data_IF_589033546324
#
_entry.id   IF_589033546324
#
_cell.length_a   1.000
_cell.length_b   1.000
_cell.length_c   1.000
_cell.angle_alpha   90.00
_cell.angle_beta   90.00
_cell.angle_gamma   90.00
#
_symmetry.space_group_name_H-M   'P 1'
#
loop_
_entity.id
_entity.type
_entity.pdbx_description
1 polymer ?
#
# COMPACT_ATOMS: atom_id res chain seq x y z
N UNK A 1 -12.86 49.40 -59.05
CA UNK A 1 -12.35 49.36 -58.19
C UNK A 1 -13.05 48.30 -57.04
N UNK A 2 -12.26 47.65 -56.45
CA UNK A 2 -12.63 46.65 -55.18
C UNK A 2 -13.92 45.55 -55.79
N UNK A 3 -13.75 44.59 -55.40
CA UNK A 3 -14.35 43.62 -54.62
C UNK A 3 -12.75 42.72 -54.35
N UNK A 4 -12.12 42.12 -53.55
CA UNK A 4 -10.97 41.86 -53.01
C UNK A 4 -11.75 40.52 -52.14
N UNK A 5 -12.74 41.14 -51.52
CA UNK A 5 -13.20 40.48 -50.20
C UNK A 5 -14.09 38.77 -50.40
N UNK A 6 -14.51 39.01 -51.53
CA UNK A 6 -15.10 37.49 -52.06
C UNK A 6 -14.17 36.49 -51.73
N UNK A 7 -12.70 36.28 -52.39
CA UNK A 7 -11.46 35.70 -52.43
C UNK A 7 -10.81 35.33 -50.63
N UNK A 8 -10.90 36.31 -50.00
CA UNK A 8 -10.49 36.01 -48.82
C UNK A 8 -11.79 34.97 -47.80
N UNK A 9 -12.71 35.59 -47.79
CA UNK A 9 -13.83 33.95 -47.10
C UNK A 9 -14.32 33.05 -47.92
N UNK A 10 -13.98 32.55 -49.16
CA UNK A 10 -13.84 30.82 -49.23
C UNK A 10 -12.74 30.10 -48.25
N UNK A 11 -11.49 30.85 -48.37
CA UNK A 11 -10.37 30.56 -48.10
C UNK A 11 -10.44 30.64 -46.26
N UNK A 12 -11.20 30.99 -45.84
CA UNK A 12 -11.69 30.60 -44.15
C UNK A 12 -12.42 30.22 -44.14
N UNK A 13 -13.72 29.63 -44.79
CA UNK A 13 -14.44 28.92 -44.49
C UNK A 13 -13.86 27.48 -44.47
N UNK A 14 -12.89 26.91 -45.78
CA UNK A 14 -12.42 25.18 -46.35
C UNK A 14 -10.93 25.75 -44.58
N UNK A 15 -10.40 26.21 -43.89
CA UNK A 15 -9.42 26.50 -43.36
C UNK A 15 -9.97 26.00 -41.55
N UNK A 16 -11.49 27.04 -41.97
CA UNK A 16 -12.52 26.66 -40.31
C UNK A 16 -12.90 25.41 -40.41
N UNK A 17 -12.84 24.47 -41.96
CA UNK A 17 -13.84 23.10 -41.38
C UNK A 17 -12.44 21.93 -41.31
N UNK A 18 -11.12 22.56 -42.09
CA UNK A 18 -10.11 21.59 -41.62
C UNK A 18 -9.37 21.90 -40.23
N UNK A 19 -9.94 23.25 -39.05
CA UNK A 19 -9.73 23.01 -38.10
C UNK A 19 -10.28 22.61 -37.10
N UNK A 20 -11.71 22.46 -37.55
CA UNK A 20 -12.86 22.22 -36.92
C UNK A 20 -13.23 20.54 -36.98
N UNK A 21 -12.03 19.81 -37.71
CA UNK A 21 -12.17 18.26 -37.84
C UNK A 21 -11.39 17.95 -36.32
N UNK A 22 -10.38 18.18 -35.85
CA UNK A 22 -9.45 18.26 -35.15
C UNK A 22 -10.05 18.45 -33.70
N UNK A 23 -11.15 18.64 -33.45
CA UNK A 23 -11.64 18.58 -31.80
C UNK A 23 -12.36 17.69 -31.91
N UNK A 24 -12.55 16.90 -31.03
CA UNK A 24 -13.29 16.00 -30.90
C UNK A 24 -12.45 14.46 -31.69
N UNK A 25 -11.32 13.96 -32.07
CA UNK A 25 -10.97 12.80 -31.10
C UNK A 25 -11.41 12.46 -29.66
N UNK A 26 -12.30 12.80 -29.16
CA UNK A 26 -12.83 11.81 -28.31
C UNK A 26 -12.01 10.22 -28.83
N UNK A 27 -10.52 9.82 -28.10
CA UNK A 27 -10.20 8.32 -28.31
C UNK A 27 -11.41 7.73 -27.63
N UNK A 28 -12.09 7.24 -28.53
CA UNK A 28 -13.10 5.66 -27.85
C UNK A 28 -11.76 4.71 -28.12
N UNK A 29 -11.97 4.54 -26.70
CA UNK A 29 -10.96 3.89 -26.18
C UNK A 29 -11.35 2.77 -26.75
N UNK A 30 -11.11 2.69 -27.90
CA UNK A 30 -11.32 0.92 -28.43
C UNK A 30 -11.67 -0.36 -27.85
N UNK A 31 -12.68 -0.84 -27.69
CA UNK A 31 -12.52 -1.92 -26.37
C UNK A 31 -11.57 -3.38 -27.22
N UNK A 32 -10.30 -3.04 -26.51
CA UNK A 32 -9.27 -3.92 -27.43
C UNK A 32 -9.34 -4.94 -26.30
N UNK A 33 -9.70 -6.03 -26.97
CA UNK A 33 -9.56 -7.25 -26.74
C UNK A 33 -8.55 -7.98 -26.32
N UNK A 34 -8.65 -8.53 -24.90
CA UNK A 34 -7.33 -8.72 -24.64
C UNK A 34 -6.72 -9.81 -25.50
N UNK A 35 -5.49 -9.43 -25.71
CA UNK A 35 -4.51 -10.55 -26.86
C UNK A 35 -4.00 -11.87 -26.06
N UNK A 36 -4.47 -12.88 -26.37
CA UNK A 36 -3.75 -13.84 -26.24
C UNK A 36 -2.38 -14.13 -26.89
N UNK A 37 -0.97 -14.22 -26.11
CA UNK A 37 -0.19 -15.05 -26.44
C UNK A 37 0.28 -15.99 -27.93
N UNK A 38 0.93 -15.25 -28.42
CA UNK A 38 1.08 -16.01 -29.68
C UNK A 38 2.08 -17.27 -29.59
N UNK A 39 3.28 -17.55 -27.97
CA UNK A 39 3.60 -18.13 -27.63
C UNK A 39 3.78 -18.61 -26.36
N UNK A 40 3.61 -20.25 -26.22
CA UNK A 40 3.41 -20.19 -24.52
C UNK A 40 4.47 -19.05 -23.12
N UNK A 41 3.76 -18.83 -22.82
CA UNK A 41 4.55 -17.93 -21.75
C UNK A 41 4.31 -18.19 -20.27
N UNK A 42 5.09 -18.02 -20.03
CA UNK A 42 4.60 -18.47 -18.33
C UNK A 42 4.55 -16.99 -17.45
N UNK A 43 3.40 -17.15 -16.79
CA UNK A 43 2.86 -16.71 -15.70
C UNK A 43 2.98 -17.01 -14.82
N UNK A 44 3.85 -16.21 -13.82
CA UNK A 44 3.77 -16.75 -11.97
C UNK A 44 3.42 -15.56 -11.13
N UNK A 45 2.52 -16.10 -10.83
CA UNK A 45 1.50 -15.42 -9.74
C UNK A 45 2.07 -15.76 -7.92
N UNK A 46 2.72 -14.78 -7.73
CA UNK A 46 2.85 -13.92 -6.26
C UNK A 46 1.64 -13.77 -5.58
N UNK A 47 0.59 -14.62 -4.61
CA UNK A 47 -0.43 -13.79 -4.00
C UNK A 47 0.44 -13.61 -2.30
N UNK A 48 0.29 -12.70 -1.97
CA UNK A 48 0.98 -12.29 -0.94
C UNK A 48 -0.37 -11.39 0.09
N UNK A 49 -0.36 -11.59 1.44
CA UNK A 49 -0.92 -10.66 2.25
C UNK A 49 -0.28 -8.88 2.31
N UNK A 50 -1.26 -8.30 1.89
CA UNK A 50 -0.84 -6.65 2.17
C UNK A 50 -0.19 -6.77 3.42
N UNK A 51 1.39 -5.76 3.94
CA UNK A 51 1.66 -5.51 5.16
C UNK A 51 2.59 -6.87 5.29
N UNK A 52 2.36 -8.01 5.12
CA UNK A 52 2.55 -9.31 6.13
C UNK A 52 4.80 -9.16 5.46
N UNK A 53 5.29 -8.91 4.25
CA UNK A 53 6.44 -8.22 4.09
C UNK A 53 6.84 -7.36 5.71
N UNK A 54 5.99 -6.71 6.65
CA UNK A 54 6.59 -5.84 7.58
C UNK A 54 6.10 -6.33 9.07
N UNK A 55 5.63 -7.67 8.95
CA UNK A 55 5.07 -8.34 10.13
C UNK A 55 5.88 -9.19 10.12
N UNK A 56 5.81 -10.92 9.56
CA UNK A 56 6.51 -11.77 9.24
C UNK A 56 7.85 -12.04 8.42
N UNK A 57 8.72 -12.80 9.62
CA UNK A 57 10.24 -12.95 8.85
C UNK A 57 10.44 -13.29 7.70
N UNK A 58 9.44 -14.78 7.53
CA UNK A 58 9.71 -15.25 6.26
C UNK A 58 8.89 -14.71 5.12
N UNK A 59 8.43 -13.70 5.41
CA UNK A 59 8.09 -12.76 4.06
C UNK A 59 8.67 -11.16 4.17
N UNK A 60 9.86 -11.32 4.60
CA UNK A 60 10.81 -10.10 4.44
C UNK A 60 11.00 -9.98 3.03
N UNK A 61 11.31 -8.36 2.93
CA UNK A 61 11.30 -7.53 1.32
C UNK A 61 12.24 -8.58 0.82
N UNK A 62 13.28 -8.61 1.67
CA UNK A 62 14.97 -9.12 1.27
C UNK A 62 14.31 -10.64 0.79
N UNK A 63 13.49 -11.38 1.26
CA UNK A 63 13.41 -12.97 0.76
C UNK A 63 12.43 -12.67 -0.36
N UNK A 64 11.54 -12.07 -0.67
CA UNK A 64 10.39 -11.55 -1.83
C UNK A 64 11.81 -10.73 -2.82
N UNK A 65 12.58 -9.96 -2.56
CA UNK A 65 13.42 -9.76 -3.64
C UNK A 65 14.25 -11.05 -4.29
N UNK A 66 14.77 -11.88 -3.28
CA UNK A 66 15.42 -13.40 -4.12
C UNK A 66 14.88 -14.33 -4.63
N UNK A 67 13.59 -14.20 -4.05
CA UNK A 67 12.64 -15.29 -4.73
C UNK A 67 12.21 -14.31 -6.31
N UNK A 68 12.07 -13.59 -6.82
CA UNK A 68 12.14 -12.28 -8.11
C UNK A 68 13.34 -12.67 -8.88
N UNK A 69 14.65 -12.60 -8.07
CA UNK A 69 15.63 -12.55 -8.75
C UNK A 69 15.96 -14.15 -9.12
N UNK A 70 15.79 -15.37 -8.10
CA UNK A 70 15.32 -16.67 -8.81
C UNK A 70 14.73 -16.99 -10.09
N UNK A 71 13.12 -16.23 -9.86
CA UNK A 71 12.54 -16.20 -11.32
C UNK A 71 12.81 -15.68 -12.21
N UNK A 72 13.92 -14.76 -12.29
CA UNK A 72 14.05 -13.77 -13.45
C UNK A 72 13.49 -13.08 -14.22
N UNK A 73 12.34 -12.38 -13.73
CA UNK A 73 10.91 -12.40 -15.04
C UNK A 73 11.46 -11.26 -15.93
N UNK A 74 10.99 -11.38 -17.12
CA UNK A 74 11.11 -10.40 -17.95
C UNK A 74 10.45 -9.35 -17.86
N UNK A 75 9.31 -9.20 -17.37
CA UNK A 75 8.88 -7.70 -16.50
C UNK A 75 7.62 -8.63 -15.81
N UNK A 76 7.29 -7.65 -14.43
CA UNK A 76 6.31 -7.76 -13.11
C UNK A 76 5.23 -7.09 -13.28
N UNK A 77 3.96 -7.32 -13.21
CA UNK A 77 2.78 -7.12 -12.71
C UNK A 77 2.66 -6.86 -11.13
N UNK A 78 2.30 -5.51 -10.69
CA UNK A 78 1.76 -5.14 -9.56
C UNK A 78 0.30 -4.66 -9.43
N UNK A 79 -0.23 -5.03 -8.55
CA UNK A 79 -2.10 -4.83 -7.90
C UNK A 79 -1.94 -3.33 -7.61
N UNK A 80 -1.57 -2.21 -8.46
CA UNK A 80 -2.35 -0.82 -8.37
C UNK A 80 -3.11 -0.73 -10.42
N UNK A 81 -4.20 0.34 -9.51
CA UNK A 81 -5.08 0.39 -10.54
C UNK A 81 -3.48 1.38 -12.38
N UNK A 82 -4.01 1.20 -13.29
CA UNK A 82 -3.40 2.03 -13.88
C UNK A 82 -3.15 3.66 -13.69
N UNK A 83 -4.62 4.17 -13.25
CA UNK A 83 -4.32 5.59 -13.36
C UNK A 83 -3.76 6.13 -11.60
N UNK A 84 -3.89 5.01 -11.00
CA UNK A 84 -2.93 5.17 -9.55
C UNK A 84 -1.59 5.28 -9.82
N UNK A 85 -1.12 3.56 -10.50
CA UNK A 85 0.35 3.91 -10.81
C UNK A 85 0.69 5.27 -11.85
N UNK A 86 0.33 6.00 -12.86
CA UNK A 86 0.40 7.13 -13.50
C UNK A 86 1.00 8.13 -12.68
N UNK A 87 0.14 8.41 -11.30
CA UNK A 87 -0.11 9.17 -10.22
C UNK A 87 0.66 8.60 -9.08
N UNK A 88 1.84 7.62 -8.86
CA UNK A 88 2.63 7.25 -7.89
C UNK A 88 1.89 7.00 -6.55
N UNK A 89 0.81 6.16 -7.20
CA UNK A 89 -0.24 6.27 -6.22
C UNK A 89 -0.26 4.76 -6.05
N UNK A 90 -0.32 4.17 -4.19
CA UNK A 90 -0.32 2.72 -4.16
C UNK A 90 -1.24 2.91 -2.39
N UNK A 91 -1.80 1.80 -2.64
CA UNK A 91 -2.18 1.36 -1.01
C UNK A 91 -0.72 1.47 -0.11
N UNK A 92 -0.78 2.11 1.04
CA UNK A 92 0.13 2.06 2.45
C UNK A 92 0.46 0.88 2.85
N UNK A 93 -0.33 -0.11 2.35
CA UNK A 93 -0.54 -1.52 3.81
C UNK A 93 0.33 -2.50 1.65
N UNK A 94 0.10 -2.05 0.59
CA UNK A 94 0.41 -2.64 -0.51
C UNK A 94 2.04 -2.87 -0.30
N UNK A 95 2.96 -2.73 0.39
CA UNK A 95 4.42 -2.35 0.85
C UNK A 95 5.25 -3.51 -0.24
N UNK A 96 4.64 -4.77 -0.68
CA UNK A 96 5.36 -5.63 -1.24
C UNK A 96 5.54 -5.21 -3.02
N UNK A 97 4.19 -4.41 -3.10
CA UNK A 97 4.26 -3.62 -4.43
C UNK A 97 5.29 -2.24 -4.81
N UNK A 98 4.79 -1.46 -3.49
CA UNK A 98 5.47 0.08 -3.68
C UNK A 98 6.89 -0.08 -3.42
N UNK A 99 6.72 -0.94 -2.13
CA UNK A 99 8.71 -0.82 -1.47
C UNK A 99 8.99 -2.03 -1.69
N UNK A 100 8.56 -3.05 -2.31
CA UNK A 100 9.39 -3.89 -2.73
C UNK A 100 9.70 -4.14 -4.04
N UNK A 101 8.49 -4.55 -5.00
CA UNK A 101 8.40 -4.73 -6.37
C UNK A 101 9.07 -4.22 -7.50
N UNK A 102 8.65 -3.00 -7.02
CA UNK A 102 8.40 -1.24 -8.31
C UNK A 102 10.43 -1.08 -8.14
N UNK A 103 10.68 -1.11 -6.72
CA UNK A 103 11.98 -0.46 -7.07
C UNK A 103 13.04 -1.41 -7.02
N UNK A 104 12.71 -2.91 -6.71
CA UNK A 104 13.23 -3.76 -7.38
C UNK A 104 13.90 -4.13 -8.82
N UNK A 105 12.37 -3.99 -9.48
CA UNK A 105 11.96 -3.80 -11.20
C UNK A 105 13.21 -2.67 -11.61
N UNK A 106 12.82 -1.56 -11.12
CA UNK A 106 13.64 -0.51 -11.37
C UNK A 106 15.37 -0.28 -11.03
N UNK A 107 15.65 -1.00 -10.38
CA UNK A 107 17.21 -1.28 -10.20
C UNK A 107 17.18 -2.36 -10.86
N UNK A 108 16.74 -3.72 -11.68
CA UNK A 108 17.13 -4.84 -12.77
C UNK A 108 16.78 -4.40 -13.93
N UNK A 109 15.77 -2.94 -14.00
CA UNK A 109 15.78 -2.23 -15.17
C UNK A 109 14.55 -3.41 -16.13
N UNK A 110 13.40 -3.73 -15.26
CA UNK A 110 12.63 -4.20 -15.68
C UNK A 110 11.38 -3.47 -15.98
N UNK A 111 10.20 -4.20 -16.53
CA UNK A 111 9.01 -2.99 -16.97
C UNK A 111 8.18 -3.58 -15.61
N UNK A 112 7.61 -2.48 -15.13
CA UNK A 112 6.29 -2.70 -14.63
C UNK A 112 5.31 -2.06 -15.30
N UNK A 113 4.12 -3.15 -14.82
CA UNK A 113 3.17 -2.78 -15.18
C UNK A 113 1.34 -2.98 -14.21
N UNK A 114 1.31 -2.02 -14.37
CA UNK A 114 -0.18 -1.78 -13.29
C UNK A 114 -0.98 -2.73 -13.62
N UNK A 115 -1.63 -4.02 -13.08
CA UNK A 115 -2.26 -4.82 -13.45
C UNK A 115 -4.21 -4.80 -12.51
N UNK A 116 -4.01 -3.73 -11.62
CA UNK A 116 -5.03 -3.58 -10.83
C UNK A 116 -6.28 -3.10 -11.41
N UNK A 117 -8.04 -3.32 -10.69
CA UNK A 117 -8.90 -2.80 -11.75
C UNK A 117 -9.77 -2.65 -10.57
N UNK A 118 -10.03 -1.21 -10.52
CA UNK A 118 -11.19 -1.01 -9.66
C UNK A 118 -12.27 -0.17 -9.89
N UNK A 119 -13.54 -0.14 -9.80
CA UNK A 119 -14.35 0.57 -9.60
C UNK A 119 -13.96 2.20 -9.51
N UNK A 120 -14.35 3.47 -10.66
CA UNK A 120 -14.62 4.86 -9.91
C UNK A 120 -15.24 5.49 -9.29
N UNK A 121 -15.06 6.11 -7.97
CA UNK A 121 -15.92 7.06 -7.53
C UNK A 121 -17.56 6.79 -7.11
N UNK A 122 -18.31 6.89 -7.61
CA UNK A 122 -19.80 6.92 -7.71
C UNK A 122 -19.77 5.39 -8.26
N UNK A 123 -19.68 4.89 -9.00
CA UNK A 123 -19.75 3.54 -9.45
C UNK A 123 -19.75 2.71 -8.73
N UNK A 124 -18.08 2.44 -7.75
CA UNK A 124 -17.92 1.90 -6.73
C UNK A 124 -18.98 1.74 -6.05
N UNK A 125 -19.09 2.89 -4.95
CA UNK A 125 -20.07 2.96 -3.85
C UNK A 125 -21.63 2.77 -4.27
N UNK A 126 -21.96 3.12 -5.77
CA UNK A 126 -23.51 2.41 -6.20
C UNK A 126 -23.32 1.05 -6.43
N UNK A 127 -21.97 0.61 -6.91
CA UNK A 127 -22.38 -1.32 -7.19
C UNK A 127 -22.17 -1.95 -5.98
N UNK A 128 -21.51 -1.29 -4.52
CA UNK A 128 -21.67 -2.07 -3.32
C UNK A 128 -22.45 -1.27 -2.55
N UNK A 129 -23.20 -0.58 -2.65
CA UNK A 129 -24.40 -0.01 -1.77
C UNK A 129 -25.65 0.07 -1.95
N UNK A 130 -25.74 -1.19 -2.76
CA UNK A 130 -27.50 -2.20 -3.13
C UNK A 130 -27.02 -3.28 -3.10
N UNK A 131 -27.58 -3.94 -2.34
CA UNK A 131 -29.02 -3.33 -1.54
C UNK A 131 -28.85 -2.92 -0.25
N UNK A 132 -29.28 -1.65 0.18
CA UNK A 132 -28.26 -0.78 1.67
C UNK A 132 -29.11 -1.69 2.62
N UNK A 133 -27.99 -2.33 3.46
CA UNK A 133 -28.64 -3.06 4.70
C UNK A 133 -28.04 -2.21 5.59
N UNK A 134 -28.64 -1.39 6.37
CA UNK A 134 -28.22 -0.56 7.38
C UNK A 134 -27.15 -1.27 8.59
N UNK A 135 -26.12 -0.77 9.02
CA UNK A 135 -25.07 -1.73 9.65
C UNK A 135 -25.73 -1.39 11.29
N UNK A 136 -25.71 -2.40 11.65
CA UNK A 136 -25.97 -2.97 13.25
C UNK A 136 -25.43 -1.56 14.01
N UNK A 137 -26.13 -0.47 14.69
CA UNK A 137 -25.37 0.03 15.12
C UNK A 137 -24.24 -0.24 16.26
N UNK A 138 -23.88 -1.65 16.65
CA UNK A 138 -23.38 -1.90 17.37
C UNK A 138 -21.74 -3.11 16.81
N UNK A 139 -22.06 -2.76 15.27
CA UNK A 139 -21.43 -3.83 14.44
C UNK A 139 -20.22 -2.51 13.65
N UNK A 140 -19.28 -2.64 14.18
CA UNK A 140 -17.82 -1.64 13.62
C UNK A 140 -17.72 -2.32 12.16
N UNK A 141 -18.12 -3.15 11.37
CA UNK A 141 -18.55 -3.09 9.90
C UNK A 141 -19.09 -1.90 9.01
N UNK A 142 -17.68 -0.46 9.39
CA UNK A 142 -17.63 0.06 8.02
C UNK A 142 -16.88 -1.07 6.70
N UNK A 143 -17.14 -0.32 5.56
CA UNK A 143 -16.75 -1.28 4.22
C UNK A 143 -15.00 -0.71 4.41
N UNK A 144 -14.50 -0.45 5.65
CA UNK A 144 -13.24 -0.29 5.70
C UNK A 144 -12.39 -2.02 6.61
N UNK A 145 -13.15 -1.77 7.56
CA UNK A 145 -13.13 -3.60 8.27
C UNK A 145 -13.68 -4.91 6.79
N UNK A 146 -13.14 -4.98 6.21
CA UNK A 146 -12.42 -6.21 5.62
C UNK A 146 -11.54 -6.61 6.83
N UNK A 147 -12.43 -7.76 7.50
CA UNK A 147 -11.83 -8.08 8.67
C UNK A 147 -10.55 -8.90 8.43
N UNK A 148 -9.44 -8.59 8.72
CA UNK A 148 -7.96 -9.32 8.31
C UNK A 148 -8.47 -10.02 9.88
N UNK A 149 -9.27 -10.63 10.02
CA UNK A 149 -9.15 -11.96 11.32
C UNK A 149 -7.81 -12.51 10.87
N UNK A 150 -6.80 -12.66 11.85
CA UNK A 150 -5.33 -13.00 11.05
C UNK A 150 -5.72 -14.17 11.10
N UNK A 151 -5.19 -14.65 9.65
CA UNK A 151 -5.47 -15.51 8.56
C UNK A 151 -3.77 -16.02 9.10
N UNK A 152 -3.40 -17.47 9.86
CA UNK A 152 -2.45 -17.81 9.84
C UNK A 152 -1.61 -18.04 9.09
N UNK A 153 -0.73 -16.87 8.16
CA UNK A 153 -0.41 -17.42 7.15
C UNK A 153 1.77 -16.90 7.31
N UNK A 154 1.94 -17.90 7.97
CA UNK A 154 3.47 -18.02 8.22
C UNK A 154 4.41 -17.86 7.26
N UNK A 155 3.95 -18.23 5.65
CA UNK A 155 5.20 -18.80 5.17
C UNK A 155 4.89 -17.89 3.61
N UNK A 156 6.20 -16.98 3.17
CA UNK A 156 5.33 -16.41 1.82
C UNK A 156 4.85 -16.94 0.55
N UNK A 157 4.73 -18.29 0.60
CA UNK A 157 4.30 -19.27 -0.52
C UNK A 157 3.09 -19.71 0.40
N UNK A 158 2.44 -19.61 0.95
CA UNK A 158 0.96 -20.00 1.77
C UNK A 158 0.01 -19.79 0.75
N UNK A 159 0.31 -18.86 -0.40
CA UNK A 159 -1.13 -18.63 -1.53
C UNK A 159 -1.21 -19.66 -2.59
N UNK A 160 -0.01 -20.89 -2.60
CA UNK A 160 0.57 -22.09 -3.52
C UNK A 160 -0.31 -22.79 -2.75
N UNK A 161 -0.81 -23.18 -1.25
CA UNK A 161 -1.13 -24.20 -0.70
C UNK A 161 -2.52 -24.83 -1.39
N UNK A 162 -2.99 -25.75 -1.32
CA UNK A 162 -4.15 -25.98 -1.40
C UNK A 162 -5.26 -25.51 -0.41
N UNK A 163 -4.92 -26.02 0.96
CA UNK A 163 -5.20 -25.25 2.11
C UNK A 163 -5.85 -23.95 1.67
N UNK A 164 -4.84 -23.11 1.38
CA UNK A 164 -5.23 -21.83 1.10
C UNK A 164 -6.47 -21.73 0.26
N UNK A 165 -6.38 -22.22 -0.88
CA UNK A 165 -7.38 -22.31 -2.42
C UNK A 165 -8.55 -22.90 -2.01
N UNK A 166 -8.33 -24.01 -1.03
CA UNK A 166 -9.68 -24.24 -0.83
C UNK A 166 -10.46 -23.01 0.36
N UNK A 167 -9.73 -22.86 1.81
CA UNK A 167 -10.07 -21.30 2.66
C UNK A 167 -10.61 -20.26 2.08
N UNK A 168 -9.88 -19.68 0.38
CA UNK A 168 -10.12 -18.39 0.25
C UNK A 168 -11.53 -18.73 -1.03
N UNK A 169 -11.84 -20.17 -1.38
CA UNK A 169 -12.58 -20.24 -2.20
C UNK A 169 -14.25 -20.94 -1.43
N UNK A 170 -14.22 -21.29 -0.36
CA UNK A 170 -14.63 -20.79 1.28
C UNK A 170 -15.25 -19.90 1.49
N UNK A 171 -14.56 -18.91 1.44
CA UNK A 171 -15.20 -17.34 1.53
C UNK A 171 -15.43 -16.78 1.18
N UNK A 172 -14.61 -16.35 -0.40
CA UNK A 172 -15.00 -15.35 -1.34
C UNK A 172 -15.53 -15.86 -2.72
N UNK A 173 -15.17 -17.33 -2.80
CA UNK A 173 -15.82 -18.52 -3.88
C UNK A 173 -17.26 -18.16 -3.46
N UNK A 174 -17.60 -19.15 -2.93
CA UNK A 174 -18.77 -19.97 -2.00
C UNK A 174 -19.67 -19.28 -0.98
N UNK A 175 -19.49 -18.35 -0.61
CA UNK A 175 -20.27 -17.61 0.42
C UNK A 175 -21.25 -18.84 1.26
N UNK A 176 -20.50 -19.78 1.94
CA UNK A 176 -21.36 -20.60 2.26
C UNK A 176 -21.83 -20.43 3.37
N UNK A 177 -21.56 -19.88 4.56
CA UNK A 177 -21.38 -19.77 5.93
C UNK A 177 -22.46 -18.85 5.94
N UNK A 178 -23.05 -17.65 5.67
CA UNK A 178 -24.31 -16.82 5.99
C UNK A 178 -24.52 -15.63 4.59
N UNK A 179 -24.62 -16.53 3.80
CA UNK A 179 -25.14 -16.11 2.50
C UNK A 179 -26.26 -14.60 2.83
N UNK A 180 -25.47 -13.67 3.18
CA UNK A 180 -26.78 -11.79 2.88
C UNK A 180 -26.06 -11.23 1.50
N UNK A 181 -27.10 -10.18 1.26
CA UNK A 181 -26.88 -9.48 0.23
C UNK A 181 -25.65 -8.81 0.06
N UNK A 182 -24.72 -8.11 1.35
CA UNK A 182 -23.14 -7.35 1.19
C UNK A 182 -22.34 -8.17 0.84
N UNK A 183 -22.31 -9.28 1.42
CA UNK A 183 -21.32 -10.40 0.93
C UNK A 183 -21.32 -10.91 -0.43
N UNK A 184 -22.29 -11.28 -0.63
CA UNK A 184 -22.79 -11.19 -2.14
C UNK A 184 -22.42 -10.71 -3.08
N UNK A 185 -22.93 -8.82 -2.76
CA UNK A 185 -22.43 -7.35 -3.43
C UNK A 185 -20.78 -7.67 -3.66
N UNK A 186 -19.96 -7.63 -2.59
CA UNK A 186 -18.70 -7.64 -2.64
C UNK A 186 -18.18 -9.17 -3.37
N UNK A 187 -18.74 -10.08 -3.22
CA UNK A 187 -17.86 -11.22 -3.94
C UNK A 187 -17.79 -11.09 -5.52
N UNK A 188 -19.17 -10.32 -5.61
CA UNK A 188 -19.47 -10.50 -7.02
C UNK A 188 -18.44 -9.34 -7.50
N UNK A 189 -18.24 -8.45 -6.75
CA UNK A 189 -17.05 -6.92 -7.69
C UNK A 189 -15.85 -8.04 -7.38
N UNK A 190 -15.14 -8.56 -6.38
CA UNK A 190 -14.34 -9.23 -6.68
C UNK A 190 -14.13 -9.88 -7.62
N UNK A 191 -14.92 -10.96 -7.84
CA UNK A 191 -15.16 -11.57 -9.52
C UNK A 191 -15.03 -10.55 -10.44
N UNK A 192 -15.64 -9.64 -10.52
CA UNK A 192 -15.14 -8.90 -12.07
C UNK A 192 -14.31 -8.35 -11.61
N UNK A 193 -13.75 -7.83 -10.86
CA UNK A 193 -12.29 -7.44 -10.27
C UNK A 193 -10.71 -8.46 -10.82
N UNK A 194 -11.16 -9.52 -10.55
CA UNK A 194 -10.25 -10.82 -10.67
C UNK A 194 -10.52 -10.87 -12.55
N UNK A 195 -11.52 -10.58 -13.10
CA UNK A 195 -11.75 -10.42 -14.82
C UNK A 195 -10.84 -9.83 -15.57
N UNK A 196 -11.06 -8.67 -14.67
CA UNK A 196 -10.51 -7.39 -15.08
C UNK A 196 -8.43 -7.16 -15.13
N UNK A 197 -8.64 -7.80 -13.89
CA UNK A 197 -6.87 -8.66 -13.79
C UNK A 197 -6.26 -9.23 -14.65
N UNK A 198 -6.99 -10.20 -14.72
CA UNK A 198 -6.54 -11.20 -15.63
C UNK A 198 -6.78 -10.93 -17.20
N UNK A 199 -7.41 -9.79 -17.73
CA UNK A 199 -7.33 -9.37 -18.97
C UNK A 199 -5.80 -8.70 -18.79
N UNK A 200 -5.55 -7.89 -17.79
CA UNK A 200 -4.39 -7.14 -17.70
C UNK A 200 -2.98 -7.99 -18.07
N UNK A 201 -3.22 -9.23 -16.97
CA UNK A 201 -1.93 -10.18 -16.84
C UNK A 201 -2.18 -10.78 -18.16
N UNK A 202 -2.89 -10.64 -19.18
CA UNK A 202 -3.46 -11.43 -20.75
C UNK A 202 -2.47 -10.66 -21.57
N UNK A 203 -2.57 -9.36 -21.49
CA UNK A 203 -1.87 -8.41 -22.17
C UNK A 203 -0.15 -8.31 -22.03
N UNK A 204 0.44 -8.34 -20.82
CA UNK A 204 1.50 -8.11 -20.61
C UNK A 204 2.06 -9.62 -21.04
N UNK A 205 1.77 -11.11 -20.89
CA UNK A 205 2.14 -12.36 -21.13
C UNK A 205 1.97 -11.91 -23.19
N UNK A 206 1.12 -10.92 -23.30
CA UNK A 206 0.95 -11.32 -24.97
C UNK A 206 2.36 -10.36 -25.24
N UNK A 207 2.77 -9.10 -24.79
CA UNK A 207 3.81 -8.46 -25.11
C UNK A 207 5.15 -8.71 -24.90
N UNK A 208 5.59 -10.26 -23.59
CA UNK A 208 6.33 -11.24 -23.12
C UNK A 208 6.14 -12.29 -23.58
N UNK A 209 5.37 -12.53 -25.28
CA UNK A 209 5.65 -13.60 -25.69
C UNK A 209 6.62 -14.72 -25.64
N UNK A 210 6.40 -15.83 -25.49
CA UNK A 210 7.54 -16.87 -24.62
C UNK A 210 8.81 -16.69 -23.53
N UNK A 211 8.09 -15.28 -22.75
CA UNK A 211 9.09 -15.28 -21.28
C UNK A 211 8.41 -15.38 -20.51
N UNK A 212 9.18 -15.20 -19.14
CA UNK A 212 8.40 -15.46 -18.04
C UNK A 212 7.91 -13.97 -17.43
N UNK A 213 6.81 -14.35 -16.49
CA UNK A 213 6.32 -12.51 -16.24
C UNK A 213 5.79 -13.09 -15.00
N UNK A 214 5.99 -12.11 -14.08
CA UNK A 214 6.09 -12.39 -12.48
C UNK A 214 4.36 -11.50 -12.22
N UNK A 215 3.25 -12.06 -11.75
CA UNK A 215 2.39 -11.05 -10.91
C UNK A 215 2.18 -10.88 -9.39
N UNK A 216 2.04 -9.89 -8.67
CA UNK A 216 2.79 -9.34 -7.56
C UNK A 216 1.48 -9.01 -7.05
N UNK A 217 0.55 -9.43 -6.32
CA UNK A 217 -1.12 -9.20 -5.74
C UNK A 217 -1.42 -9.90 -4.46
N UNK A 218 -2.46 -9.25 -3.95
CA UNK A 218 -3.24 -10.22 -2.63
C UNK A 218 -3.32 -10.70 -3.34
N UNK A 219 -3.26 -11.99 -2.29
CA UNK A 219 -3.25 -13.77 -2.02
C UNK A 219 -4.72 -14.55 -2.30
N UNK A 220 -5.87 -13.28 -1.98
CA UNK A 220 -7.77 -13.15 -1.99
C UNK A 220 -7.85 -13.47 -3.61
N UNK A 221 -7.04 -13.07 -4.52
CA UNK A 221 -6.84 -12.94 -6.34
C UNK A 221 -6.38 -14.34 -6.65
N UNK A 222 -5.35 -14.65 -6.46
CA UNK A 222 -4.55 -15.84 -6.68
C UNK A 222 -5.05 -16.91 -7.23
N UNK A 223 -6.42 -17.57 -5.99
CA UNK A 223 -6.99 -18.96 -6.73
C UNK A 223 -8.62 -18.62 -7.91
N UNK A 224 -8.59 -17.30 -8.00
CA UNK A 224 -9.32 -17.22 -9.39
C UNK A 224 -8.68 -16.74 -10.27
N UNK A 225 -7.47 -16.22 -10.46
CA UNK A 225 -6.55 -15.97 -11.15
C UNK A 225 -5.84 -17.28 -11.87
N UNK A 226 -5.46 -18.03 -11.03
CA UNK A 226 -5.08 -19.54 -11.61
C UNK A 226 -5.85 -20.07 -12.71
N UNK A 227 -7.42 -20.37 -11.92
CA UNK A 227 -8.69 -20.76 -12.59
C UNK A 227 -8.57 -19.98 -14.02
N UNK A 228 -8.96 -18.48 -13.77
CA UNK A 228 -9.33 -18.02 -14.97
C UNK A 228 -7.81 -17.90 -16.61
N UNK A 229 -6.85 -17.33 -15.74
CA UNK A 229 -5.48 -17.57 -16.82
C UNK A 229 -5.28 -19.01 -16.95
N UNK A 230 -5.21 -20.20 -16.55
CA UNK A 230 -5.04 -21.18 -16.60
C UNK A 230 -6.08 -21.77 -18.32
N UNK A 231 -7.10 -21.29 -18.04
CA UNK A 231 -7.73 -22.14 -19.43
C UNK A 231 -7.78 -21.46 -20.75
N UNK A 232 -7.26 -20.45 -20.61
CA UNK A 232 -6.24 -19.53 -21.58
C UNK A 232 -5.18 -20.37 -23.03
N UNK A 233 -5.67 -20.00 -24.01
CA UNK A 233 -4.33 -21.08 -24.84
C UNK A 233 -2.84 -20.11 -25.00
N UNK A 234 -1.96 -20.58 -24.69
CA UNK A 234 -0.39 -20.50 -24.69
C UNK A 234 -0.11 -19.65 -23.23
N UNK A 235 -1.00 -19.44 -22.42
CA UNK A 235 -0.61 -19.17 -20.60
C UNK A 235 -0.01 -20.21 -20.15
N UNK A 236 1.00 -20.15 -19.71
CA UNK A 236 1.54 -21.94 -18.75
C UNK A 236 1.38 -21.02 -17.07
N UNK A 237 0.59 -21.25 -16.58
CA UNK A 237 0.93 -20.75 -15.08
C UNK A 237 1.86 -21.78 -14.10
N UNK A 238 2.79 -21.27 -13.59
CA UNK A 238 3.76 -21.85 -12.47
C UNK A 238 3.55 -21.17 -11.24
N UNK A 239 3.78 -22.01 -9.99
CA UNK A 239 3.79 -21.85 -8.82
C UNK A 239 5.28 -21.36 -8.33
N UNK A 240 5.46 -20.11 -7.69
CA UNK A 240 6.17 -19.48 -7.27
C UNK A 240 7.38 -20.49 -6.28
N UNK A 241 6.58 -21.47 -5.41
CA UNK A 241 7.10 -22.77 -4.99
C UNK A 241 7.98 -23.85 -5.71
N UNK A 242 7.98 -23.15 -7.32
CA UNK A 242 8.41 -24.32 -7.99
C UNK A 242 10.03 -23.77 -8.05
N UNK A 243 10.44 -22.37 -7.46
CA UNK A 243 12.00 -21.93 -7.13
C UNK A 243 12.82 -22.57 -6.14
N UNK A 244 12.18 -23.27 -5.15
CA UNK A 244 12.21 -23.20 -3.79
C UNK A 244 12.77 -22.37 -2.99
N UNK A 245 13.00 -22.80 -1.37
CA UNK A 245 13.29 -22.14 -0.43
C UNK A 245 14.41 -21.57 -0.69
N UNK A 246 14.85 -20.02 -0.26
CA UNK A 246 15.65 -18.48 -0.60
C UNK A 246 16.28 -19.44 0.58
N UNK A 247 17.90 -19.26 -0.04
CA UNK A 247 19.45 -19.12 1.32
C UNK A 247 19.40 -18.27 2.12
N UNK A 248 19.87 -17.73 3.27
CA UNK A 248 20.37 -16.76 4.44
C UNK A 248 21.05 -15.82 3.13
N UNK A 249 22.16 -16.56 2.55
CA UNK A 249 22.97 -16.01 1.92
C UNK A 249 22.18 -14.90 0.64
N UNK A 250 21.72 -15.46 0.35
CA UNK A 250 21.20 -14.39 -0.95
C UNK A 250 19.81 -14.02 -0.50
N UNK A 251 19.90 -13.78 1.06
CA UNK A 251 18.04 -13.18 1.32
C UNK A 251 19.28 -11.86 2.05
N UNK A 252 20.55 -12.21 2.79
CA UNK A 252 21.44 -10.99 3.38
C UNK A 252 21.89 -10.66 1.90
N UNK A 253 22.26 -10.43 0.96
CA UNK A 253 22.39 -9.65 -0.43
C UNK A 253 21.54 -8.63 -0.50
N UNK A 254 20.31 -9.32 -0.01
CA UNK A 254 19.12 -8.41 -0.73
C UNK A 254 18.28 -7.11 0.29
N UNK A 255 18.95 -7.41 1.31
CA UNK A 255 18.71 -6.58 2.93
C UNK A 255 19.19 -5.04 2.19
N UNK A 256 18.19 -4.41 2.65
CA UNK A 256 18.10 -2.59 2.46
C UNK A 256 17.54 -2.24 3.48
N UNK A 257 18.64 -1.31 4.12
CA UNK A 257 18.45 -0.22 5.38
C UNK A 257 16.72 0.18 5.82
N UNK A 258 15.76 0.75 4.37
CA UNK A 258 15.07 1.35 4.52
C UNK A 258 13.62 0.19 5.03
N UNK A 259 14.30 -1.22 4.27
CA UNK A 259 12.92 -2.26 5.32
C UNK A 259 13.23 -2.43 6.15
N UNK A 260 14.20 -2.35 6.92
CA UNK A 260 14.66 -2.71 8.33
C UNK A 260 14.09 -1.65 9.16
N UNK A 261 14.16 -0.29 8.93
CA UNK A 261 13.55 1.05 9.44
C UNK A 261 11.53 0.52 9.18
N UNK A 262 11.27 0.31 7.85
CA UNK A 262 9.77 -0.01 8.08
C UNK A 262 9.29 -1.04 8.41
N UNK A 263 9.83 -2.07 8.75
CA UNK A 263 9.58 -3.48 9.85
C UNK A 263 9.83 -3.27 11.36
N UNK A 264 10.84 -2.06 11.41
CA UNK A 264 10.87 -1.50 13.12
C UNK A 264 9.40 -0.40 13.09
N UNK A 265 9.37 0.39 12.28
CA UNK A 265 8.54 1.30 12.55
C UNK A 265 7.04 0.94 12.54
N UNK A 266 6.51 -0.30 11.65
CA UNK A 266 5.60 -1.14 11.42
C UNK A 266 4.85 -1.93 12.81
N UNK A 267 6.26 -2.64 13.18
CA UNK A 267 6.07 -3.31 14.45
C UNK A 267 5.82 -2.55 15.68
N UNK A 268 6.26 -1.66 15.80
CA UNK A 268 6.47 -0.68 17.26
C UNK A 268 5.93 0.50 17.60
N UNK A 269 5.83 1.24 16.32
CA UNK A 269 5.27 2.58 16.40
C UNK A 269 3.67 2.79 15.43
N UNK A 270 3.31 1.81 14.81
CA UNK A 270 2.41 2.05 13.84
C UNK A 270 1.14 1.74 14.83
N UNK A 271 0.79 0.75 15.86
CA UNK A 271 0.13 0.19 16.65
C UNK A 271 -1.24 -0.92 15.76
N UNK A 272 -0.38 -1.27 14.49
CA UNK A 272 -1.17 -2.22 13.93
C UNK A 272 -0.79 -3.99 14.61
N UNK A 273 0.46 -3.81 15.47
CA UNK A 273 0.47 -4.93 15.92
C UNK A 273 0.32 -5.10 17.12
N UNK A 274 -0.49 -5.66 17.85
CA UNK A 274 -0.57 -5.91 19.46
C UNK A 274 0.88 -6.00 19.91
N UNK A 275 1.13 -5.14 21.21
CA UNK A 275 2.24 -5.70 22.07
C UNK A 275 3.12 -6.88 21.62
N UNK A 276 1.86 -7.65 22.15
CA UNK A 276 2.28 -9.38 23.02
C UNK A 276 2.54 -10.05 21.65
N UNK A 277 2.30 -9.41 20.35
CA UNK A 277 3.32 -10.30 19.21
C UNK A 277 4.30 -9.33 18.70
N UNK A 278 4.56 -9.32 19.40
CA UNK A 278 5.78 -7.82 18.48
C UNK A 278 6.71 -9.09 18.84
N UNK A 279 7.54 -9.94 17.71
CA UNK A 279 9.08 -10.31 17.53
C UNK A 279 9.82 -9.20 18.36
N UNK A 280 9.98 -9.26 20.11
CA UNK A 280 11.25 -8.52 20.61
C UNK A 280 12.66 -8.94 20.26
N UNK A 281 12.50 -10.59 20.01
CA UNK A 281 14.17 -10.86 19.73
C UNK A 281 14.66 -10.17 18.06
N UNK A 282 13.60 -10.27 17.19
CA UNK A 282 13.77 -10.15 15.42
C UNK A 282 14.23 -8.41 15.78
N UNK A 283 12.98 -7.76 16.25
CA UNK A 283 13.23 -6.23 16.40
C UNK A 283 14.64 -5.77 17.17
N UNK A 284 15.11 -6.35 18.15
CA UNK A 284 16.47 -6.19 18.59
C UNK A 284 17.44 -6.41 18.28
N UNK A 285 17.54 -7.56 16.93
CA UNK A 285 18.59 -7.71 15.89
C UNK A 285 18.39 -6.28 14.95
N UNK A 286 17.67 -6.44 14.29
CA UNK A 286 17.11 -5.20 13.22
C UNK A 286 18.19 -4.27 13.56
N UNK A 287 17.42 -3.60 14.89
CA UNK A 287 18.00 -2.16 15.48
C UNK A 287 19.65 -2.14 15.90
N UNK A 288 20.34 -3.35 16.26
CA UNK A 288 21.38 -3.52 16.81
C UNK A 288 22.48 -3.66 14.98
N UNK A 289 21.57 -4.10 14.17
CA UNK A 289 22.49 -3.81 13.35
C UNK A 289 22.31 -2.41 12.78
N UNK A 290 21.32 -1.57 12.29
CA UNK A 290 21.16 -0.36 11.91
C UNK A 290 22.17 0.66 12.80
N UNK A 291 22.02 0.74 14.04
CA UNK A 291 22.69 1.17 15.41
C UNK A 291 24.45 0.91 14.54
N UNK A 292 24.90 -0.13 14.22
CA UNK A 292 26.13 -0.37 14.23
C UNK A 292 26.60 0.43 12.79
N UNK A 293 25.95 0.63 11.80
CA UNK A 293 26.02 1.46 10.74
C UNK A 293 26.01 2.92 11.18
N UNK A 294 25.05 3.54 11.85
CA UNK A 294 24.35 4.69 12.03
C UNK A 294 24.17 4.71 13.71
N UNK A 295 24.75 4.92 14.50
CA UNK A 295 24.72 5.08 15.79
C UNK A 295 23.92 6.49 16.46
N UNK A 296 24.24 7.44 15.72
CA UNK A 296 23.34 8.41 15.84
C UNK A 296 22.28 8.88 15.07
N UNK A 297 21.31 8.12 14.15
CA UNK A 297 20.29 8.29 13.52
C UNK A 297 19.25 8.53 14.50
N UNK A 298 18.22 9.81 14.61
CA UNK A 298 17.64 10.17 15.46
C UNK A 298 16.47 9.10 15.08
N UNK A 299 16.18 8.43 14.09
CA UNK A 299 14.95 7.49 13.96
C UNK A 299 14.89 6.33 14.15
N UNK A 300 16.46 5.22 14.28
CA UNK A 300 17.18 4.08 14.93
C UNK A 300 16.73 4.48 16.56
N UNK A 301 17.09 5.71 17.24
CA UNK A 301 17.34 5.51 18.24
C UNK A 301 15.79 6.30 19.05
N UNK A 302 14.64 6.52 18.12
CA UNK A 302 13.55 6.69 18.61
C UNK A 302 12.58 5.15 18.49
N UNK A 303 13.20 4.30 17.61
CA UNK A 303 12.33 3.27 17.35
C UNK A 303 13.06 2.21 18.52
N UNK A 304 14.68 2.55 19.20
CA UNK A 304 15.08 2.00 20.40
C UNK A 304 14.39 2.44 21.27
N UNK A 305 13.89 3.71 21.43
CA UNK A 305 12.98 4.06 22.33
C UNK A 305 11.67 3.28 22.68
N UNK A 306 11.03 3.07 21.28
CA UNK A 306 9.82 2.04 21.39
C UNK A 306 10.10 0.76 21.92
N UNK A 307 11.28 0.19 21.49
CA UNK A 307 11.64 -1.16 21.87
C UNK A 307 11.53 -1.21 23.65
N UNK A 308 12.46 -0.33 24.16
CA UNK A 308 12.30 -0.29 25.89
C UNK A 308 10.89 -0.38 25.79
N UNK A 309 9.96 0.39 25.49
CA UNK A 309 8.26 0.79 26.08
C UNK A 309 7.77 -0.49 25.60
N UNK A 310 7.84 -1.36 24.77
CA UNK A 310 7.28 -2.31 24.84
C UNK A 310 7.64 -3.70 25.41
N UNK A 311 9.04 -3.22 25.96
CA UNK A 311 9.59 -4.36 27.37
C UNK A 311 9.19 -3.75 28.50
N UNK A 312 8.43 -2.61 28.76
CA UNK A 312 7.90 -2.16 29.67
C UNK A 312 9.31 -1.14 30.58
N UNK A 313 10.03 -1.08 29.96
CA UNK A 313 11.73 -0.13 30.52
C UNK A 313 11.80 1.08 30.20
N UNK A 314 10.19 1.58 30.90
CA UNK A 314 9.93 3.00 30.47
C UNK A 314 10.38 4.51 30.89
N UNK A 315 11.34 4.00 32.12
CA UNK A 315 12.36 5.37 32.20
C UNK A 315 13.90 5.07 31.44
N UNK A 316 14.17 4.22 30.52
CA UNK A 316 15.45 4.28 29.45
C UNK A 316 14.38 4.73 28.21
N UNK A 317 13.28 3.99 27.92
CA UNK A 317 12.64 5.01 26.67
C UNK A 317 12.45 6.25 27.22
N UNK A 318 12.26 7.12 27.88
CA UNK A 318 11.93 8.23 28.54
C UNK A 318 13.59 8.86 28.43
N UNK A 319 14.39 8.30 28.71
CA UNK A 319 15.75 9.45 29.01
C UNK A 319 16.07 9.64 27.38
N UNK A 320 15.67 8.41 26.14
CA UNK A 320 16.24 8.28 24.84
C UNK A 320 15.47 9.71 24.41
N UNK A 321 14.11 9.85 24.63
CA UNK A 321 13.16 10.83 23.98
C UNK A 321 13.36 12.57 24.63
N UNK A 322 13.63 12.44 25.65
CA UNK A 322 14.53 13.74 26.03
C UNK A 322 15.57 14.13 25.51
N UNK A 323 16.71 13.36 25.36
CA UNK A 323 17.75 13.37 24.94
C UNK A 323 17.81 14.04 23.57
N UNK A 324 16.95 12.86 23.05
CA UNK A 324 16.56 13.87 21.12
C UNK A 324 15.74 14.69 20.91
N UNK A 325 14.61 15.05 21.95
CA UNK A 325 14.00 16.21 22.02
C UNK A 325 14.39 17.40 22.59
N UNK A 326 15.45 17.62 23.36
CA UNK A 326 16.05 18.94 23.99
C UNK A 326 17.25 19.09 23.84
N UNK A 327 18.59 17.96 23.88
CA UNK A 327 19.84 17.84 24.35
C UNK A 327 20.68 16.99 22.86
N UNK A 328 20.01 16.25 22.25
CA UNK A 328 20.63 16.32 21.11
C UNK A 328 20.17 17.13 19.60
N UNK A 329 21.57 17.65 19.16
CA UNK A 329 21.76 18.51 17.93
C UNK A 329 21.68 17.72 16.78
N UNK A 330 20.32 18.30 16.16
CA UNK A 330 20.09 17.12 14.77
C UNK A 330 19.19 17.68 13.97
N UNK A 331 19.19 17.85 12.52
CA UNK A 331 18.00 18.13 11.83
C UNK A 331 16.96 17.30 11.68
N UNK A 332 15.82 17.84 12.02
CA UNK A 332 14.75 17.26 11.59
C UNK A 332 13.92 16.65 10.70
N UNK A 333 13.32 15.87 10.30
CA UNK A 333 12.88 15.29 9.34
C UNK A 333 11.55 14.10 9.31
N UNK A 334 11.31 13.69 8.21
CA UNK A 334 10.28 12.99 7.94
C UNK A 334 10.94 11.56 8.21
N UNK A 335 10.20 10.23 8.96
CA UNK A 335 10.31 8.74 8.80
C UNK A 335 10.46 8.27 7.27
N UNK A 336 11.22 7.52 7.57
CA UNK A 336 11.55 6.59 6.39
C UNK A 336 10.65 5.70 5.77
N UNK A 337 9.92 5.41 6.74
CA UNK A 337 8.57 4.82 7.02
C UNK A 337 7.50 5.30 8.00
N UNK A 338 6.19 5.62 7.71
CA UNK A 338 5.90 5.57 6.75
C UNK A 338 6.12 6.52 5.55
N UNK A 339 5.82 6.81 4.17
CA UNK A 339 6.28 7.71 2.94
C UNK A 339 4.87 8.86 3.17
N UNK A 340 5.73 9.72 3.62
CA UNK A 340 4.62 11.11 4.04
C UNK A 340 4.88 11.60 2.32
N UNK A 341 5.69 11.18 1.08
CA UNK A 341 5.33 12.10 -0.08
C UNK A 341 4.05 10.98 -0.60
N UNK A 342 4.03 9.69 -0.49
CA UNK A 342 2.93 8.81 -0.62
C UNK A 342 1.80 9.13 -0.24
N UNK A 343 1.51 9.17 1.51
CA UNK A 343 0.44 10.09 1.91
C UNK A 343 -0.21 11.31 1.40
N UNK A 344 0.64 12.11 0.59
CA UNK A 344 0.28 13.49 0.30
C UNK A 344 -0.43 13.00 -1.11
N UNK A 345 0.18 12.16 -2.15
CA UNK A 345 -0.19 11.54 -3.54
C UNK A 345 -1.54 11.20 -2.83
N UNK A 346 -1.65 9.81 -1.87
CA UNK A 346 -2.98 9.46 -1.50
C UNK A 346 -4.15 11.13 -0.77
N UNK A 347 -3.52 11.25 -0.11
CA UNK A 347 -4.66 12.38 0.04
C UNK A 347 -4.89 13.60 -0.87
N UNK A 348 -3.88 13.82 -1.72
CA UNK A 348 -4.78 14.61 -2.54
C UNK A 348 -5.39 14.07 -3.73
N UNK A 349 -5.32 13.07 -4.20
CA UNK A 349 -6.12 11.87 -4.41
C UNK A 349 -7.53 11.55 -4.09
N UNK A 350 -7.42 11.71 -3.08
CA UNK A 350 -8.67 11.38 -2.33
C UNK A 350 -9.64 12.17 -2.03
N UNK A 351 -9.12 13.55 -2.04
CA UNK A 351 -9.74 15.06 -1.97
C UNK A 351 -10.32 15.46 -2.72
N UNK A 352 -9.38 15.23 -4.45
CA UNK A 352 -10.02 14.96 -5.57
C UNK A 352 -10.73 14.17 -6.28
N UNK A 353 -11.54 12.99 -5.74
CA UNK A 353 -12.57 11.79 -6.16
C UNK A 353 -13.38 12.36 -5.05
N UNK A 354 -13.63 12.72 -3.72
CA UNK A 354 -14.61 13.38 -2.67
C UNK A 354 -15.32 14.26 -3.71
N UNK A 355 -14.57 15.51 -3.81
CA UNK A 355 -14.75 16.79 -4.76
C UNK A 355 -15.66 16.45 -5.97
N UNK A 356 -14.86 15.28 -6.70
CA UNK A 356 -15.72 15.28 -7.93
C UNK A 356 -17.08 14.25 -7.44
N UNK A 357 -16.93 13.73 -6.53
CA UNK A 357 -18.60 13.07 -5.93
C UNK A 357 -19.42 14.04 -5.70
N UNK A 358 -19.11 14.66 -4.07
CA UNK A 358 -20.13 15.87 -3.86
C UNK A 358 -19.82 16.84 -3.82
N UNK A 359 -18.53 17.53 -4.07
CA UNK A 359 -18.19 18.56 -4.09
C UNK A 359 -17.89 18.74 -2.59
N UNK A 360 -17.55 20.59 -2.47
CA UNK A 360 -16.89 21.05 -1.38
C UNK A 360 -15.46 21.73 -1.30
N UNK A 361 -15.21 21.88 -0.26
CA UNK A 361 -13.73 22.69 -0.21
C UNK A 361 -12.58 21.78 0.13
N UNK A 362 -10.99 21.76 -0.22
CA UNK A 362 -9.98 21.16 -0.69
C UNK A 362 -10.03 20.37 1.35
N UNK A 363 -10.05 19.25 1.55
CA UNK A 363 -9.44 18.98 2.59
C UNK A 363 -7.89 19.02 2.97
N UNK A 364 -7.83 19.44 3.87
CA UNK A 364 -6.13 19.70 4.61
C UNK A 364 -6.07 18.06 4.78
N UNK A 365 -4.45 17.78 4.74
CA UNK A 365 -3.79 16.34 4.91
C UNK A 365 -4.36 15.91 6.64
N UNK A 366 -4.39 15.22 6.69
CA UNK A 366 -4.47 14.52 8.05
C UNK A 366 -2.77 14.14 9.09
N UNK A 367 -3.41 14.23 10.63
CA UNK A 367 -2.25 13.53 11.04
C UNK A 367 -2.09 12.08 10.89
N UNK A 368 -2.81 11.55 10.45
CA UNK A 368 -2.59 9.76 10.70
C UNK A 368 -2.80 9.42 9.29
N UNK A 369 -2.85 8.39 8.86
CA UNK A 369 -2.97 7.31 7.89
C UNK A 369 -3.80 5.69 8.17
N UNK A 370 -3.60 5.12 6.83
CA UNK A 370 -4.39 3.98 7.83
C UNK A 370 -3.55 2.83 8.49
N UNK A 371 -2.18 3.30 8.69
CA UNK A 371 -1.04 2.62 9.17
C UNK A 371 -1.03 3.10 10.83
N UNK A 372 -1.33 4.46 11.17
CA UNK A 372 -1.25 5.00 12.37
C UNK A 372 -1.48 6.58 12.54
N UNK A 373 -2.58 6.56 13.68
CA UNK A 373 -2.97 8.02 14.18
C UNK A 373 -2.22 9.30 13.93
N UNK A 374 -0.77 9.33 14.05
CA UNK A 374 0.15 10.01 14.27
C UNK A 374 1.66 9.73 13.10
N UNK A 375 1.36 9.02 11.69
CA UNK A 375 1.70 8.54 10.98
C UNK A 375 2.95 9.92 9.78
N UNK A 376 1.88 10.86 10.09
CA UNK A 376 2.30 12.30 9.68
C UNK A 376 3.18 13.18 10.06
N UNK A 377 3.58 12.73 11.11
CA UNK A 377 4.57 13.44 11.87
C UNK A 377 6.30 12.98 11.56
N UNK A 378 7.14 14.46 11.80
CA UNK A 378 8.13 14.39 11.54
C UNK A 378 8.91 13.74 13.15
N UNK A 379 10.02 13.34 12.85
CA UNK A 379 10.61 12.07 13.76
C UNK A 379 10.57 13.09 15.30
N UNK A 380 10.97 14.57 15.12
CA UNK A 380 11.11 15.33 16.44
C UNK A 380 9.66 15.53 16.99
N UNK A 381 8.32 15.90 15.68
CA UNK A 381 7.33 15.77 16.19
C UNK A 381 6.52 14.32 17.25
N UNK A 382 6.83 13.02 16.54
CA UNK A 382 6.64 11.59 17.10
C UNK A 382 7.50 11.57 18.49
N UNK A 383 8.45 12.07 18.67
CA UNK A 383 9.25 12.16 20.08
C UNK A 383 8.33 12.61 21.00
N UNK A 384 7.90 14.41 20.75
CA UNK A 384 6.92 14.96 21.62
C UNK A 384 5.82 14.42 21.59
N UNK A 385 5.21 13.92 20.79
CA UNK A 385 3.69 13.11 21.16
C UNK A 385 4.21 12.17 21.99
N UNK A 386 4.94 11.10 21.73
CA UNK A 386 5.06 9.72 22.71
C UNK A 386 5.66 10.78 24.31
N UNK A 387 6.48 11.67 24.11
CA UNK A 387 6.55 12.46 25.66
C UNK A 387 5.53 13.10 26.41
N UNK A 388 4.62 13.79 25.55
CA UNK A 388 3.02 14.36 25.72
C UNK A 388 2.24 13.29 26.06
N UNK A 389 2.42 12.30 26.01
CA UNK A 389 0.92 11.33 26.58
C UNK A 389 1.92 9.92 27.88
N UNK A 390 2.92 10.61 28.07
CA UNK A 390 3.75 9.91 29.40
C UNK A 390 3.32 10.64 30.89
N UNK A 391 2.63 9.71 31.84
CA UNK A 391 2.20 10.39 32.85
C UNK A 391 3.01 10.21 33.85
N UNK A 392 4.29 10.31 33.61
CA UNK A 392 5.39 9.68 34.84
C UNK A 392 6.22 11.12 34.91
N UNK A 393 6.28 11.66 34.03
CA UNK A 393 7.12 13.22 34.09
C UNK A 393 6.15 14.17 33.75
N UNK A 394 5.02 15.09 34.33
CA UNK A 394 4.57 15.87 34.33
C UNK A 394 5.08 16.97 33.97
N UNK A 395 6.04 17.78 34.07
CA UNK A 395 7.02 18.82 33.71
C UNK A 395 7.56 18.82 32.29
N UNK A 396 7.93 17.19 31.51
CA UNK A 396 8.46 17.02 30.71
C UNK A 396 7.04 16.44 29.79
N UNK A 397 5.87 16.41 30.28
CA UNK A 397 4.63 15.84 29.46
C UNK A 397 4.23 17.22 29.13
N UNK A 398 3.90 18.14 30.15
CA UNK A 398 3.49 19.60 29.46
C UNK A 398 4.67 20.44 28.84
N UNK A 399 5.66 20.55 29.25
CA UNK A 399 6.76 20.84 27.87
C UNK A 399 6.39 20.66 26.89
N UNK A 400 6.26 18.97 26.46
CA UNK A 400 6.71 18.23 25.03
C UNK A 400 4.96 18.65 24.39
N UNK A 401 3.89 18.83 25.14
CA UNK A 401 2.46 19.55 24.64
C UNK A 401 2.81 20.63 24.15
N UNK A 402 3.29 21.50 24.66
CA UNK A 402 3.43 22.97 24.05
C UNK A 402 4.77 23.03 23.21
N UNK A 403 5.34 22.86 23.46
CA UNK A 403 6.17 22.52 21.74
C UNK A 403 5.37 21.93 20.44
N UNK A 404 5.11 20.93 20.65
CA UNK A 404 4.21 19.93 20.08
C UNK A 404 2.64 20.73 19.12
N UNK A 405 2.15 21.54 20.17
CA UNK A 405 0.98 22.71 19.57
C UNK A 405 1.75 23.77 18.65
N UNK A 406 2.93 24.45 19.52
CA UNK A 406 3.65 25.22 18.48
C UNK A 406 4.47 24.80 17.13
N UNK A 407 4.24 23.25 16.73
CA UNK A 407 4.80 23.14 15.67
C UNK A 407 4.26 23.33 14.28
N UNK A 408 4.95 23.15 13.48
CA UNK A 408 4.01 23.47 11.97
C UNK A 408 3.36 22.49 11.58
N UNK A 409 1.99 23.19 12.23
CA UNK A 409 0.79 21.33 11.88
C UNK A 409 -0.27 22.60 11.25
N UNK A 410 -1.23 21.82 10.50
CA UNK A 410 -2.02 22.16 9.71
C UNK A 410 -3.28 22.55 11.04
N UNK A 411 -4.10 23.18 10.20
CA UNK A 411 -5.65 23.04 11.46
C UNK A 411 -6.02 21.97 12.02
N UNK A 412 -6.07 20.91 10.77
CA UNK A 412 -6.97 19.59 10.45
C UNK A 412 -5.87 18.67 11.85
N UNK A 413 -4.81 19.21 11.75
CA UNK A 413 -3.59 18.12 12.82
C UNK A 413 -3.89 18.77 14.04
N UNK A 414 -3.72 19.75 14.04
CA UNK A 414 -3.70 20.79 15.78
C UNK A 414 -5.15 20.01 16.35
N UNK A 415 -6.19 19.78 15.37
CA UNK A 415 -7.51 19.25 16.24
C UNK A 415 -7.44 17.97 16.44
N UNK A 416 -6.65 17.06 15.64
CA UNK A 416 -6.66 15.64 15.24
C UNK A 416 -5.28 14.93 17.08
N UNK A 417 -4.55 15.78 17.03
CA UNK A 417 -3.61 16.07 17.69
C UNK A 417 -3.98 16.13 19.55
N UNK A 418 -5.15 17.69 19.50
CA UNK A 418 -5.78 17.50 20.63
C UNK A 418 -6.44 16.28 21.16
N UNK A 419 -6.96 15.72 20.20
CA UNK A 419 -7.81 14.65 20.63
C UNK A 419 -7.15 13.33 20.93
N UNK A 420 -6.21 13.04 20.62
CA UNK A 420 -5.26 11.99 20.63
C UNK A 420 -4.64 11.93 21.95
N UNK A 421 -4.22 13.04 22.49
CA UNK A 421 -3.91 13.44 23.52
C UNK A 421 -5.09 13.53 24.65
N UNK A 422 -6.08 13.91 24.00
CA UNK A 422 -6.81 13.66 25.46
C UNK A 422 -7.65 12.37 25.57
N UNK A 423 -6.76 11.52 24.63
CA UNK A 423 -7.71 10.02 24.87
C UNK A 423 -6.79 9.65 26.26
N UNK A 424 -7.05 9.48 27.22
CA UNK A 424 -6.51 8.82 28.72
C UNK A 424 -5.86 7.33 27.70
N UNK A 425 -4.72 7.48 27.98
CA UNK A 425 -4.58 5.94 27.41
C UNK A 425 -5.03 4.64 27.98
N UNK A 426 -5.62 3.94 26.81
CA UNK A 426 -6.14 2.96 27.80
C UNK A 426 -5.17 2.09 28.99
N UNK A 427 -5.49 1.71 30.11
CA UNK A 427 -5.16 1.34 30.80
C UNK A 427 -4.64 0.02 30.54
N UNK A 428 -3.44 -0.61 30.11
CA UNK A 428 -3.35 -1.95 29.78
C UNK A 428 -3.89 -3.08 30.23
#
# INVERSE_FOLDING_TARGET
MFCPLLRRQVVVFLTACLCLANLSVVAATAIQLPRNPAKPTEVVIIGTMHSAQLEYEDHAPARFRTLLNRIAPAAIGVETSPWWYELGIFFESAYESYGVAVPWAEEKGKEVRPIDWQAQGIEFVNALSWPYVPSDPGSSDSSESVSLDPWNVQELLFADTLEWTDEINRQYAYSTLDPNPVSEAMRRYMLYRNLMIARQILNLAADYGGQRVVIIIGAAHKPDLDLLLGSVPNIVIRHASEWGTVTEEEVAAEERRPDHLAILWFNMASGRVEPDYVDMTRMDSLLTGLEKETSDDPEVRFLRARWHELKGETDQALMIYRHLAWEAQWTDRFFTYPDRDLALRVHYWNDMERRELIGGEPAELALGTVLSPAANLTVRQRILYELARQEIDLSAQQRARDELMDADLNATQIQQLRELLSLTPNSP
#
